data_IF_837603176013
#
_entry.id   IF_837603176013
#
_cell.length_a   1.000
_cell.length_b   1.000
_cell.length_c   1.000
_cell.angle_alpha   90.00
_cell.angle_beta   90.00
_cell.angle_gamma   90.00
#
_symmetry.space_group_name_H-M   'P 1'
#
loop_
_entity.id
_entity.type
_entity.pdbx_description
1 polymer ?
#
# COMPACT_ATOMS: atom_id res chain seq x y z
N UNK A 1 11.55 20.64 -16.69
CA UNK A 1 12.19 22.07 -16.29
C UNK A 1 12.72 21.78 -15.23
N UNK A 2 14.09 21.36 -14.59
CA UNK A 2 14.38 21.17 -13.35
C UNK A 2 14.93 22.04 -12.60
N UNK A 3 13.96 22.48 -11.59
CA UNK A 3 13.79 23.19 -10.34
C UNK A 3 14.78 22.57 -9.80
N UNK A 4 15.97 23.54 -9.32
CA UNK A 4 16.56 23.36 -8.71
C UNK A 4 16.31 23.79 -7.16
N UNK A 5 15.67 22.62 -6.31
CA UNK A 5 15.32 22.67 -5.28
C UNK A 5 16.18 23.28 -3.87
N UNK A 6 15.91 24.10 -3.26
CA UNK A 6 16.04 24.70 -2.24
C UNK A 6 16.61 24.18 -1.51
N UNK A 7 16.17 22.92 -0.63
CA UNK A 7 16.50 22.02 0.35
C UNK A 7 16.73 20.49 -0.24
N UNK A 8 17.07 20.33 0.81
CA UNK A 8 16.58 18.75 -0.16
C UNK A 8 15.65 18.13 1.02
N UNK A 9 14.79 16.95 -0.14
CA UNK A 9 13.20 16.83 0.91
C UNK A 9 13.63 15.85 2.05
N UNK A 10 12.68 16.38 3.03
CA UNK A 10 12.41 15.64 4.31
C UNK A 10 13.10 14.22 4.75
N UNK A 11 12.16 13.45 3.62
CA UNK A 11 12.19 12.22 4.05
C UNK A 11 13.35 11.67 3.46
N UNK A 12 13.70 11.54 2.02
CA UNK A 12 14.70 10.92 1.43
C UNK A 12 15.83 11.89 1.45
N UNK A 13 15.83 13.01 1.71
CA UNK A 13 16.78 13.83 1.99
C UNK A 13 17.38 13.70 3.60
N UNK A 14 16.75 12.65 4.34
CA UNK A 14 17.33 12.29 5.74
C UNK A 14 18.07 10.84 5.47
N UNK A 15 18.52 10.43 3.99
CA UNK A 15 18.97 9.10 3.86
C UNK A 15 20.50 9.61 3.69
N UNK A 16 21.19 8.96 4.13
CA UNK A 16 22.61 8.96 4.04
C UNK A 16 23.44 8.68 2.79
N UNK A 17 22.38 8.05 2.16
CA UNK A 17 22.28 7.30 0.33
C UNK A 17 21.99 8.52 -0.54
N UNK A 18 21.66 9.51 0.26
CA UNK A 18 20.49 10.71 -0.61
C UNK A 18 21.69 11.30 -1.81
N UNK A 19 22.62 11.25 -1.29
CA UNK A 19 23.66 12.41 -2.34
C UNK A 19 24.07 11.61 -3.41
N UNK A 20 24.13 10.52 -3.46
CA UNK A 20 25.16 9.57 -4.13
C UNK A 20 23.88 8.91 -5.30
N UNK A 21 22.57 8.31 -4.15
CA UNK A 21 21.43 8.72 -5.25
C UNK A 21 20.93 9.22 -6.33
N UNK A 22 20.73 11.05 -5.45
CA UNK A 22 20.63 11.82 -6.62
C UNK A 22 21.58 12.31 -7.97
N UNK A 23 22.93 11.94 -7.68
CA UNK A 23 24.00 12.01 -8.79
C UNK A 23 23.18 10.96 -9.90
N UNK A 24 23.02 9.78 -9.81
CA UNK A 24 22.75 8.81 -10.74
C UNK A 24 21.45 8.55 -10.55
N UNK A 25 20.63 9.52 -10.25
CA UNK A 25 19.01 9.42 -10.59
C UNK A 25 17.82 10.92 -11.57
N UNK A 26 18.06 10.75 -12.24
CA UNK A 26 17.71 11.64 -12.99
C UNK A 26 16.39 12.62 -12.88
N UNK A 27 15.88 11.89 -12.13
CA UNK A 27 14.32 12.36 -11.91
C UNK A 27 14.26 12.31 -10.29
N UNK A 28 13.18 13.50 -9.73
CA UNK A 28 12.89 13.38 -8.42
C UNK A 28 11.31 13.92 -8.58
N UNK A 29 10.64 13.04 -7.89
CA UNK A 29 9.08 13.68 -7.98
C UNK A 29 8.61 14.00 -6.17
N UNK A 30 8.46 14.70 -6.14
CA UNK A 30 7.17 15.46 -4.82
C UNK A 30 6.00 14.95 -4.91
N UNK A 31 5.64 13.83 -4.72
CA UNK A 31 4.25 13.80 -4.64
C UNK A 31 3.45 14.77 -3.32
N UNK A 32 3.81 15.38 -2.43
CA UNK A 32 2.89 16.44 -1.63
C UNK A 32 3.38 17.40 -2.07
N UNK A 33 2.30 18.06 -2.58
CA UNK A 33 1.97 19.36 -3.18
C UNK A 33 3.23 20.54 -2.05
N UNK A 34 3.70 21.67 -2.93
CA UNK A 34 4.52 22.42 -2.26
C UNK A 34 2.60 23.29 -1.76
N UNK A 35 2.42 24.02 -0.18
CA UNK A 35 1.78 24.98 0.52
C UNK A 35 1.32 25.53 -0.92
N UNK A 36 1.97 26.32 -1.47
CA UNK A 36 1.73 27.39 -2.76
C UNK A 36 0.94 26.95 -4.00
N UNK A 37 1.38 25.51 -3.97
CA UNK A 37 1.02 24.77 -5.25
C UNK A 37 -0.37 24.55 -5.63
N UNK A 38 -0.91 25.59 -6.15
CA UNK A 38 -3.01 25.78 -6.47
C UNK A 38 -3.05 24.85 -7.36
N UNK A 39 -2.16 24.36 -8.46
CA UNK A 39 -2.50 23.23 -9.28
C UNK A 39 -2.55 21.87 -8.73
N UNK A 40 -2.54 21.52 -7.72
CA UNK A 40 -1.72 20.33 -6.58
C UNK A 40 -3.09 20.48 -5.72
N UNK A 41 -3.40 21.16 -5.12
CA UNK A 41 -4.36 21.69 -3.61
C UNK A 41 -5.51 21.49 -4.45
N UNK A 42 -6.86 20.74 -4.20
CA UNK A 42 -8.04 20.74 -4.17
C UNK A 42 -9.24 21.06 -3.27
N UNK A 43 -9.63 22.06 -3.45
CA UNK A 43 -10.64 22.29 -2.63
C UNK A 43 -12.28 21.42 -2.62
N UNK A 44 -12.28 20.67 -1.85
CA UNK A 44 -13.47 19.77 -1.90
C UNK A 44 -14.87 19.73 -0.44
N UNK A 45 -15.75 19.89 -0.99
CA UNK A 45 -16.82 19.76 0.16
C UNK A 45 -16.91 18.36 0.44
N UNK A 46 -17.09 18.57 1.47
CA UNK A 46 -17.34 16.57 2.23
C UNK A 46 -18.39 17.56 3.05
N UNK A 47 -19.59 16.72 3.25
CA UNK A 47 -20.80 17.38 4.16
C UNK A 47 -20.84 18.50 3.92
N UNK A 48 -20.97 19.39 5.47
CA UNK A 48 -21.19 20.52 5.43
C UNK A 48 -19.97 21.58 5.55
N UNK A 49 -18.39 20.67 5.40
CA UNK A 49 -17.69 21.32 5.74
C UNK A 49 -16.78 21.78 3.99
N UNK A 50 -16.09 22.65 3.92
CA UNK A 50 -14.85 22.88 3.12
C UNK A 50 -13.26 22.58 3.44
N UNK A 51 -12.81 21.42 2.29
CA UNK A 51 -11.63 20.84 3.08
C UNK A 51 -10.51 21.15 1.69
N UNK A 52 -9.31 20.80 2.46
CA UNK A 52 -8.31 20.99 1.01
C UNK A 52 -7.49 19.68 1.12
N UNK A 53 -7.53 19.71 -0.28
CA UNK A 53 -7.05 17.97 -0.02
C UNK A 53 -5.48 17.89 -1.57
N UNK A 54 -4.57 17.14 -1.16
CA UNK A 54 -3.73 17.18 -2.19
C UNK A 54 -3.46 16.17 -3.27
N UNK A 55 -3.20 16.36 -4.33
CA UNK A 55 -3.40 16.09 -5.19
C UNK A 55 -1.64 15.26 -5.31
N UNK A 56 -1.69 13.28 -5.60
CA UNK A 56 -2.75 12.93 -6.07
C UNK A 56 -2.90 12.40 -4.65
N UNK A 57 -4.44 12.12 -4.73
CA UNK A 57 -4.93 11.18 -3.33
C UNK A 57 -5.58 9.74 -3.74
N UNK A 58 -5.34 9.42 -2.47
CA UNK A 58 -6.22 8.09 -2.69
C UNK A 58 -7.40 7.48 -1.63
N UNK A 59 -8.63 6.97 -2.40
CA UNK A 59 -9.26 6.70 -1.84
C UNK A 59 -9.83 5.00 -1.35
N UNK A 60 -9.38 4.67 -0.14
CA UNK A 60 -9.32 3.43 0.28
C UNK A 60 -10.54 3.13 1.09
N UNK A 61 -11.53 2.09 0.19
CA UNK A 61 -12.54 1.36 1.23
C UNK A 61 -11.98 0.45 1.75
N UNK A 62 -12.30 0.40 3.43
CA UNK A 62 -11.63 -0.05 4.01
C UNK A 62 -12.00 -1.75 4.17
N UNK A 63 -11.13 -3.01 3.85
CA UNK A 63 -11.54 -4.49 3.47
C UNK A 63 -11.58 -4.69 5.50
N UNK A 64 -13.16 -5.14 5.74
CA UNK A 64 -12.93 -5.39 7.32
C UNK A 64 -14.14 -6.10 7.26
N UNK A 65 -14.69 -6.93 6.11
CA UNK A 65 -15.80 -7.81 6.55
C UNK A 65 -15.79 -8.61 6.89
N UNK A 66 -14.52 -9.39 7.14
CA UNK A 66 -13.90 -10.46 7.99
C UNK A 66 -12.73 -10.58 8.70
N UNK A 67 -12.17 -11.47 9.34
CA UNK A 67 -10.45 -11.02 10.33
C UNK A 67 -10.47 -11.63 8.51
N UNK A 68 -8.60 -11.47 8.51
CA UNK A 68 -8.17 -11.89 7.77
C UNK A 68 -7.51 -13.08 7.65
N UNK A 69 -7.21 -13.47 6.73
CA UNK A 69 -6.80 -15.41 6.58
C UNK A 69 -4.88 -15.06 7.05
N UNK A 70 -4.68 -14.63 6.89
CA UNK A 70 -3.38 -14.39 7.39
C UNK A 70 -2.97 -13.54 8.64
N UNK A 71 -1.87 -13.61 9.88
CA UNK A 71 -1.56 -13.52 11.10
C UNK A 71 -0.17 -12.94 11.02
N UNK A 72 0.25 -12.08 9.73
CA UNK A 72 1.19 -11.62 9.55
C UNK A 72 1.80 -10.88 10.85
N UNK A 73 3.31 -11.04 11.29
CA UNK A 73 3.87 -10.81 12.41
C UNK A 73 3.99 -9.18 12.53
N UNK A 74 4.02 -8.74 11.62
CA UNK A 74 4.61 -7.06 11.19
C UNK A 74 3.00 -6.14 10.97
N UNK A 75 1.65 -7.08 11.04
CA UNK A 75 0.10 -6.17 10.21
C UNK A 75 0.35 -5.06 11.67
N UNK A 76 -0.02 -4.02 10.78
CA UNK A 76 -0.42 -2.92 11.36
C UNK A 76 -1.31 -2.52 12.10
N UNK A 77 -2.52 -3.70 11.76
CA UNK A 77 -3.75 -3.74 12.30
C UNK A 77 -3.49 -4.06 13.77
N UNK A 78 -2.42 -4.49 14.32
CA UNK A 78 -2.18 -4.97 15.84
C UNK A 78 -1.62 -4.07 16.47
N UNK A 79 -0.90 -3.41 16.10
CA UNK A 79 -0.07 -1.83 16.74
C UNK A 79 -1.74 -1.18 17.54
N UNK A 80 -1.26 -0.91 18.52
CA UNK A 80 -1.86 0.09 19.33
C UNK A 80 -1.82 1.60 20.05
N UNK A 81 -2.20 2.69 19.49
CA UNK A 81 -1.77 4.18 19.87
C UNK A 81 -1.87 4.09 21.46
N UNK A 82 -1.30 4.57 21.62
CA UNK A 82 -1.34 5.36 23.00
C UNK A 82 -2.77 5.85 23.53
N UNK A 83 -2.97 6.62 22.49
CA UNK A 83 -4.58 7.55 22.58
C UNK A 83 -5.54 6.49 22.51
N UNK A 84 -5.09 5.16 22.35
CA UNK A 84 -6.78 4.44 22.30
C UNK A 84 -7.10 4.66 20.84
N UNK A 85 -8.90 3.90 20.90
CA UNK A 85 -9.74 4.36 19.64
C UNK A 85 -9.57 2.52 18.80
N UNK A 86 -10.68 2.83 18.42
CA UNK A 86 -11.41 1.87 17.19
C UNK A 86 -10.52 0.92 16.54
N UNK A 87 -10.06 0.42 16.79
CA UNK A 87 -9.44 -1.13 15.80
C UNK A 87 -10.21 -1.09 14.25
N UNK A 88 -9.55 -0.24 13.33
CA UNK A 88 -10.01 -0.65 12.00
C UNK A 88 -10.84 -1.72 11.80
N UNK A 89 -9.59 -2.76 11.97
CA UNK A 89 -10.27 -4.43 11.65
C UNK A 89 -11.04 -5.19 12.53
N UNK A 90 -11.82 -4.08 13.41
CA UNK A 90 -12.84 -4.72 14.47
C UNK A 90 -14.12 -4.44 13.88
N UNK A 91 -14.30 -3.35 12.58
CA UNK A 91 -15.20 -2.49 12.45
C UNK A 91 -15.94 -4.03 11.01
N UNK A 92 -17.38 -4.07 11.14
CA UNK A 92 -17.84 -5.00 10.34
C UNK A 92 -18.74 -4.20 9.56
N UNK A 93 -18.94 -4.19 7.83
CA UNK A 93 -20.03 -3.65 7.23
C UNK A 93 -21.50 -3.85 7.72
N UNK A 94 -22.11 -2.98 7.84
CA UNK A 94 -23.97 -3.42 8.11
C UNK A 94 -24.47 -3.80 6.88
N UNK A 95 -25.84 -3.97 6.63
CA UNK A 95 -26.10 -5.05 5.70
C UNK A 95 -26.17 -3.67 4.19
N UNK A 96 -26.48 -2.54 5.12
CA UNK A 96 -26.47 -1.05 3.85
C UNK A 96 -25.12 -0.57 3.53
N UNK A 97 -24.21 -1.03 4.14
CA UNK A 97 -23.01 -0.85 3.47
C UNK A 97 -22.36 -0.24 2.14
N UNK A 98 -23.06 -0.68 1.09
CA UNK A 98 -23.36 -0.58 0.17
C UNK A 98 -24.12 1.16 -0.58
N UNK A 99 -25.07 0.94 0.09
CA UNK A 99 -25.72 2.32 0.18
C UNK A 99 -24.86 3.27 0.86
N UNK A 100 -24.41 2.68 2.26
CA UNK A 100 -23.36 4.03 2.64
C UNK A 100 -22.00 4.57 1.80
N UNK A 101 -21.78 3.31 1.57
CA UNK A 101 -20.28 3.77 0.29
C UNK A 101 -20.99 4.47 -1.22
N UNK A 102 -21.75 4.18 -1.45
CA UNK A 102 -22.43 5.69 -2.71
C UNK A 102 -22.91 6.71 -2.10
N UNK A 103 -23.30 7.02 -0.68
CA UNK A 103 -23.39 7.98 -0.41
C UNK A 103 -21.90 9.01 -0.05
N UNK A 104 -20.62 8.29 0.57
CA UNK A 104 -20.07 8.35 0.71
C UNK A 104 -18.80 8.67 -0.85
N UNK A 105 -19.14 8.31 -1.82
CA UNK A 105 -18.18 8.38 -3.25
C UNK A 105 -19.23 9.85 -3.85
N UNK A 106 -20.32 9.72 -3.56
CA UNK A 106 -21.11 11.18 -3.60
C UNK A 106 -20.64 12.13 -3.79
N UNK A 107 -20.04 12.18 -2.35
CA UNK A 107 -19.47 13.31 -1.51
C UNK A 107 -17.86 13.63 -2.46
N UNK A 108 -17.60 12.58 -2.98
CA UNK A 108 -15.91 12.72 -3.67
C UNK A 108 -15.88 13.15 -5.46
N UNK A 109 -17.47 13.39 -5.70
CA UNK A 109 -17.47 13.95 -6.96
C UNK A 109 -16.85 14.96 -7.72
N UNK A 110 -16.12 14.98 -8.72
CA UNK A 110 -14.94 15.63 -9.38
C UNK A 110 -13.87 16.07 -8.07
N UNK A 111 -13.38 15.66 -7.36
CA UNK A 111 -12.47 14.97 -7.35
C UNK A 111 -11.30 13.83 -7.98
N UNK A 112 -10.17 14.05 -8.60
CA UNK A 112 -9.43 13.20 -9.17
C UNK A 112 -8.96 12.46 -7.78
N UNK A 113 -8.99 11.49 -8.08
CA UNK A 113 -8.55 10.21 -6.71
C UNK A 113 -8.00 8.60 -7.09
N UNK A 114 -7.30 7.81 -6.53
CA UNK A 114 -6.86 6.50 -7.08
C UNK A 114 -7.77 5.71 -5.73
N UNK A 115 -7.54 4.89 -6.55
CA UNK A 115 -8.21 3.26 -5.29
C UNK A 115 -7.26 2.84 -4.92
N UNK A 116 -7.41 2.56 -3.89
CA UNK A 116 -6.51 2.22 -3.07
C UNK A 116 -7.65 0.64 -2.20
N UNK A 117 -7.62 -0.75 -2.93
CA UNK A 117 -8.44 -2.02 -2.40
C UNK A 117 -7.63 -2.57 -1.08
N UNK A 118 -7.66 -1.97 -0.16
CA UNK A 118 -6.25 -2.05 0.99
C UNK A 118 -7.42 -2.52 2.71
N UNK A 119 -6.77 -2.89 3.42
CA UNK A 119 -7.51 -2.92 5.40
C UNK A 119 -6.79 -4.27 5.47
N UNK A 120 -7.33 -5.04 5.31
CA UNK A 120 -7.37 -6.35 5.75
C UNK A 120 -7.48 -7.01 4.22
N UNK A 121 -7.41 -8.36 4.04
CA UNK A 121 -7.54 -8.84 3.15
C UNK A 121 -9.04 -8.91 2.15
N UNK A 122 -8.95 -8.22 1.07
CA UNK A 122 -10.54 -8.06 0.45
C UNK A 122 -10.77 -9.12 -0.39
N UNK A 123 -10.00 -10.00 -0.46
CA UNK A 123 -10.57 -11.49 -1.17
C UNK A 123 -10.61 -12.55 -0.70
N UNK A 124 -10.97 -12.27 1.04
CA UNK A 124 -11.14 -13.04 1.91
C UNK A 124 -12.87 -13.41 1.66
N UNK A 125 -13.24 -12.36 0.92
CA UNK A 125 -15.03 -12.65 0.80
C UNK A 125 -15.47 -12.06 -0.31
N UNK A 126 -15.16 -13.34 -1.33
CA UNK A 126 -15.20 -13.24 -2.83
C UNK A 126 -16.60 -12.04 -3.47
N UNK A 127 -17.86 -12.64 -2.58
CA UNK A 127 -19.35 -11.84 -3.00
C UNK A 127 -19.13 -10.65 -2.45
N UNK A 128 -18.73 -10.26 -1.53
CA UNK A 128 -18.79 -8.58 -1.33
C UNK A 128 -17.68 -8.28 -1.85
N UNK A 129 -16.48 -9.00 -2.13
CA UNK A 129 -15.68 -7.80 -3.28
C UNK A 129 -16.23 -7.63 -4.92
N UNK A 130 -16.26 -8.73 -5.03
CA UNK A 130 -17.10 -8.25 -6.13
C UNK A 130 -18.44 -7.39 -6.43
N UNK A 131 -19.44 -7.07 -4.92
CA UNK A 131 -20.47 -5.98 -4.81
C UNK A 131 -18.98 -4.60 -4.88
N UNK A 132 -18.56 -4.48 -4.44
CA UNK A 132 -17.71 -3.97 -3.83
C UNK A 132 -17.20 -2.70 -5.11
N UNK A 133 -16.39 -3.60 -6.39
CA UNK A 133 -16.01 -3.51 -7.34
C UNK A 133 -17.29 -2.83 -8.06
N UNK A 134 -18.20 -3.79 -8.46
CA UNK A 134 -19.50 -3.10 -9.21
C UNK A 134 -19.99 -1.82 -8.88
N UNK A 135 -19.76 -1.42 -7.26
CA UNK A 135 -20.18 -0.37 -6.64
C UNK A 135 -19.48 0.98 -7.05
N UNK A 136 -18.27 0.66 -6.84
CA UNK A 136 -16.97 1.69 -7.01
C UNK A 136 -17.31 1.99 -8.71
N UNK A 137 -16.85 0.92 -9.79
CA UNK A 137 -17.81 1.20 -11.17
C UNK A 137 -18.75 2.01 -11.68
N UNK A 138 -19.93 1.88 -10.79
CA UNK A 138 -21.07 2.66 -11.14
C UNK A 138 -20.59 3.91 -10.79
N UNK A 139 -20.06 4.41 -9.49
CA UNK A 139 -19.56 5.53 -9.06
C UNK A 139 -18.76 6.40 -10.13
N UNK A 140 -18.01 5.67 -10.54
CA UNK A 140 -17.54 6.01 -12.07
C UNK A 140 -17.92 6.43 -13.25
N UNK A 141 -18.96 5.43 -13.44
CA UNK A 141 -19.90 5.99 -14.61
C UNK A 141 -20.69 7.33 -14.04
N UNK A 142 -21.19 7.28 -12.46
CA UNK A 142 -21.67 8.67 -12.12
C UNK A 142 -20.89 9.78 -12.08
N UNK A 143 -19.49 9.69 -12.67
CA UNK A 143 -18.79 11.09 -12.52
C UNK A 143 -17.61 11.37 -11.15
N UNK A 144 -17.21 9.83 -10.65
CA UNK A 144 -16.04 9.41 -9.90
C UNK A 144 -14.62 10.36 -10.92
N UNK A 145 -13.93 11.11 -10.54
CA UNK A 145 -12.40 11.19 -11.32
C UNK A 145 -11.68 9.78 -10.97
N UNK A 146 -11.70 8.73 -11.31
CA UNK A 146 -10.52 7.66 -11.07
C UNK A 146 -9.35 7.70 -11.85
N UNK A 147 -7.82 7.96 -11.61
CA UNK A 147 -6.84 7.78 -12.39
C UNK A 147 -6.15 6.76 -12.08
N UNK A 148 -5.95 5.76 -11.34
CA UNK A 148 -5.85 4.34 -10.74
C UNK A 148 -6.17 3.40 -9.77
N UNK A 149 -6.17 2.05 -9.41
CA UNK A 149 -7.10 0.78 -9.28
C UNK A 149 -5.74 0.22 -8.80
N UNK A 150 -5.54 0.11 -7.84
CA UNK A 150 -4.40 -0.67 -6.68
C UNK A 150 -5.10 -1.99 -5.60
N UNK A 151 -4.55 -3.17 -6.23
CA UNK A 151 -5.23 -3.89 -4.93
C UNK A 151 -3.80 -4.41 -4.67
N UNK A 152 -4.13 -4.28 -3.03
CA UNK A 152 -2.88 -5.52 -1.80
C UNK A 152 -3.93 -6.46 -1.31
N UNK A 153 -2.71 -7.28 -1.49
CA UNK A 153 -3.26 -8.75 -1.57
C UNK A 153 -2.26 -9.79 -0.86
N UNK A 154 -2.81 -10.74 0.05
CA UNK A 154 -1.97 -11.89 0.60
C UNK A 154 -2.31 -13.20 -0.74
N UNK A 155 -3.10 -12.61 -1.57
CA UNK A 155 -3.18 -13.97 -2.44
C UNK A 155 -4.24 -15.01 -1.76
N UNK A 156 -5.00 -15.05 -1.11
CA UNK A 156 -5.82 -16.51 -0.55
C UNK A 156 -6.96 -16.30 -1.42
N UNK A 157 -7.73 -15.14 -0.99
CA UNK A 157 -9.36 -15.44 -2.62
C UNK A 157 -8.95 -16.00 -3.98
N UNK A 158 -7.33 -15.68 -4.27
CA UNK A 158 -7.14 -16.32 -5.49
C UNK A 158 -6.56 -17.74 -5.54
N UNK A 159 -6.18 -18.15 -4.61
CA UNK A 159 -5.93 -19.66 -4.71
C UNK A 159 -7.15 -20.43 -4.44
N UNK A 160 -8.57 -20.07 -4.05
CA UNK A 160 -9.60 -20.22 -3.68
C UNK A 160 -10.27 -21.35 -5.18
N UNK A 161 -10.93 -21.91 -4.89
CA UNK A 161 -12.09 -22.13 -6.26
C UNK A 161 -12.39 -21.06 -7.52
N UNK A 162 -13.20 -19.48 -6.65
CA UNK A 162 -13.47 -18.97 -7.41
C UNK A 162 -11.94 -18.13 -8.37
N UNK A 163 -11.13 -18.10 -8.20
CA UNK A 163 -9.93 -17.27 -8.11
C UNK A 163 -10.05 -16.41 -9.55
N UNK A 164 -10.66 -17.52 -10.36
CA UNK A 164 -10.73 -17.13 -12.18
C UNK A 164 -11.54 -16.29 -12.28
N UNK A 165 -12.84 -16.16 -11.52
CA UNK A 165 -14.04 -15.48 -11.43
C UNK A 165 -13.31 -14.05 -10.78
N UNK A 166 -12.83 -13.71 -9.75
CA UNK A 166 -11.77 -12.51 -9.21
C UNK A 166 -11.00 -12.11 -10.22
N UNK A 167 -10.22 -12.47 -10.81
CA UNK A 167 -9.53 -12.30 -11.60
C UNK A 167 -9.99 -11.60 -13.11
N UNK A 168 -11.27 -12.27 -13.50
CA UNK A 168 -12.13 -11.53 -14.46
C UNK A 168 -13.03 -10.39 -14.15
N UNK A 169 -13.29 -10.28 -12.87
CA UNK A 169 -13.85 -9.07 -12.27
C UNK A 169 -12.52 -7.97 -12.22
N UNK A 170 -11.56 -7.93 -11.50
CA UNK A 170 -10.74 -7.19 -11.18
C UNK A 170 -10.26 -6.41 -13.33
N UNK A 171 -10.20 -7.29 -14.21
CA UNK A 171 -10.17 -6.84 -15.49
C UNK A 171 -10.89 -6.10 -16.44
N UNK A 172 -11.91 -6.36 -15.61
CA UNK A 172 -13.28 -5.67 -15.68
C UNK A 172 -13.21 -4.60 -15.37
N UNK A 173 -12.84 -4.14 -14.48
CA UNK A 173 -13.16 -3.15 -13.44
C UNK A 173 -11.72 -2.38 -13.98
N UNK A 174 -11.27 -2.67 -14.58
CA UNK A 174 -9.82 -1.67 -14.98
C UNK A 174 -8.87 -1.48 -14.01
N UNK A 175 -8.30 -3.11 -13.05
CA UNK A 175 -7.42 -2.61 -12.25
C UNK A 175 -5.97 -2.33 -12.97
N UNK A 176 -5.15 -1.37 -12.39
CA UNK A 176 -3.50 -1.02 -13.18
C UNK A 176 -2.93 -1.93 -12.42
N UNK A 177 -2.74 -2.38 -11.38
CA UNK A 177 -1.92 -3.35 -10.87
C UNK A 177 -2.57 -4.24 -9.61
N UNK A 178 -1.95 -5.21 -8.96
CA UNK A 178 -2.15 -5.69 -8.18
C UNK A 178 -0.61 -5.85 -7.10
N UNK A 179 -0.48 -5.41 -6.08
CA UNK A 179 0.52 -6.09 -4.79
C UNK A 179 0.33 -6.95 -4.32
N UNK A 180 1.15 -8.01 -4.62
CA UNK A 180 0.90 -9.64 -3.82
C UNK A 180 1.90 -9.91 -2.90
N UNK A 181 1.55 -9.87 -1.62
CA UNK A 181 2.51 -10.01 -1.00
C UNK A 181 2.71 -11.20 -0.53
N UNK A 182 4.50 -11.57 -0.92
CA UNK A 182 5.45 -12.64 -0.39
C UNK A 182 6.52 -12.11 0.37
N UNK A 183 7.38 -12.65 1.52
CA UNK A 183 7.95 -11.95 2.14
C UNK A 183 9.40 -12.72 1.85
N UNK A 184 9.25 -14.29 1.77
CA UNK A 184 10.17 -15.03 1.30
C UNK A 184 9.53 -16.28 0.52
N UNK A 185 10.76 -16.88 -0.45
CA UNK A 185 10.23 -17.74 -1.78
C UNK A 185 10.31 -18.87 -0.58
N UNK A 186 10.83 -19.49 0.15
CA UNK A 186 11.03 -20.63 0.74
C UNK A 186 9.88 -20.74 2.13
N UNK A 187 8.97 -21.47 2.03
CA UNK A 187 7.61 -21.71 2.79
C UNK A 187 8.25 -21.31 4.08
N UNK A 188 8.56 -22.19 5.02
CA UNK A 188 8.78 -22.13 6.50
C UNK A 188 9.42 -20.76 6.60
N UNK A 189 9.96 -19.82 6.37
CA UNK A 189 10.77 -18.63 6.56
C UNK A 189 9.26 -17.72 6.21
N UNK A 190 8.81 -17.58 4.81
CA UNK A 190 7.10 -17.06 5.00
C UNK A 190 6.45 -17.39 5.69
N UNK A 191 6.27 -18.44 6.61
CA UNK A 191 5.57 -19.08 7.44
C UNK A 191 5.34 -18.36 8.43
N UNK A 192 6.80 -18.03 9.12
CA UNK A 192 7.40 -17.45 10.16
C UNK A 192 7.02 -15.79 10.13
N UNK A 193 6.98 -15.26 9.00
CA UNK A 193 6.64 -14.25 8.73
C UNK A 193 4.76 -13.95 8.40
N UNK A 194 4.50 -14.12 7.10
CA UNK A 194 3.34 -14.42 6.97
C UNK A 194 2.32 -15.57 7.88
N UNK A 195 2.07 -15.60 8.85
CA UNK A 195 1.36 -16.51 9.37
C UNK A 195 0.16 -16.93 8.96
N UNK A 196 -0.21 -17.21 7.65
CA UNK A 196 -1.60 -17.83 7.61
C UNK A 196 -2.16 -18.90 8.06
N UNK A 197 -3.71 -18.99 8.19
CA UNK A 197 -4.69 -19.41 8.73
C UNK A 197 -4.18 -20.93 8.73
N UNK A 198 -4.93 -22.35 9.00
CA UNK A 198 -4.56 -23.57 8.84
C UNK A 198 -5.73 -23.67 7.36
N UNK A 199 -5.24 -24.15 6.87
CA UNK A 199 -6.33 -24.72 5.18
C UNK A 199 -6.19 -23.59 4.34
N UNK A 200 -5.76 -22.32 4.80
CA UNK A 200 -4.94 -21.49 3.49
C UNK A 200 -4.16 -22.00 2.32
N UNK A 201 -4.43 -22.53 1.37
CA UNK A 201 -3.47 -22.93 0.36
C UNK A 201 -2.34 -22.31 -0.17
N UNK A 202 -2.81 -20.74 0.12
CA UNK A 202 -1.63 -19.83 -0.66
C UNK A 202 -0.77 -19.50 0.22
N UNK A 203 -0.59 -20.53 1.39
CA UNK A 203 0.69 -20.62 2.18
C UNK A 203 1.68 -21.45 1.83
N UNK A 204 1.30 -22.24 0.98
CA UNK A 204 1.99 -23.35 0.38
C UNK A 204 3.01 -22.29 -1.28
N UNK A 205 3.93 -22.74 -1.15
CA UNK A 205 4.99 -22.43 -2.04
C UNK A 205 4.99 -22.65 -3.24
N UNK A 206 4.13 -23.92 -3.58
CA UNK A 206 4.33 -24.05 -5.23
C UNK A 206 2.70 -23.35 -5.63
N UNK A 207 1.89 -23.43 -4.55
CA UNK A 207 0.23 -22.74 -4.37
C UNK A 207 0.54 -21.33 -4.99
N UNK A 208 1.53 -20.74 -4.35
CA UNK A 208 1.80 -19.27 -4.28
C UNK A 208 2.48 -19.39 -6.11
N UNK A 209 3.41 -19.70 -6.36
CA UNK A 209 3.79 -19.70 -7.54
C UNK A 209 2.84 -19.56 -8.43
N UNK A 210 1.73 -21.02 -8.68
CA UNK A 210 0.91 -21.03 -9.88
C UNK A 210 0.28 -20.35 -9.43
N UNK A 211 -0.41 -19.24 -8.42
CA UNK A 211 -1.22 -18.57 -8.66
C UNK A 211 -0.98 -17.09 -8.68
N UNK A 212 0.66 -17.03 -8.64
CA UNK A 212 1.25 -15.49 -9.23
C UNK A 212 1.19 -15.52 -10.62
N UNK A 213 1.63 -16.54 -11.44
CA UNK A 213 1.76 -17.23 -12.51
C UNK A 213 0.31 -16.57 -13.50
N UNK A 214 -0.99 -17.13 -12.75
CA UNK A 214 -2.07 -16.84 -12.89
C UNK A 214 -2.77 -15.80 -13.06
N UNK A 215 -2.24 -14.92 -12.31
CA UNK A 215 -2.61 -13.26 -11.81
C UNK A 215 -1.95 -12.71 -13.27
N UNK A 216 -0.38 -12.99 -13.27
CA UNK A 216 0.72 -12.21 -14.06
C UNK A 216 -0.09 -12.22 -15.45
N UNK A 217 -0.37 -13.54 -15.82
CA UNK A 217 -0.79 -13.46 -17.07
C UNK A 217 -2.35 -12.86 -17.49
N UNK A 218 -2.82 -12.70 -16.21
CA UNK A 218 -4.46 -11.56 -16.43
C UNK A 218 -4.08 -9.94 -15.90
N UNK A 219 -3.02 -9.98 -15.30
CA UNK A 219 -3.26 -8.12 -14.65
C UNK A 219 -1.74 -8.11 -14.60
N UNK A 220 -0.90 -6.69 -14.58
CA UNK A 220 0.12 -6.30 -14.05
C UNK A 220 0.17 -6.78 -12.44
N UNK A 221 1.13 -7.86 -12.26
CA UNK A 221 1.49 -8.24 -11.46
C UNK A 221 2.81 -7.28 -10.35
N UNK A 222 2.80 -7.00 -9.49
CA UNK A 222 3.95 -6.75 -8.63
C UNK A 222 4.08 -7.26 -7.30
N UNK A 223 5.07 -7.98 -6.97
CA UNK A 223 5.62 -8.70 -5.51
C UNK A 223 6.26 -7.72 -4.84
N UNK A 224 6.02 -7.66 -2.88
CA UNK A 224 6.30 -7.06 -2.12
C UNK A 224 6.91 -7.91 -1.35
N UNK A 225 7.86 -7.50 -1.08
CA UNK A 225 8.79 -8.19 -0.05
C UNK A 225 9.24 -6.89 1.41
N UNK A 226 8.89 -7.74 2.06
CA UNK A 226 9.63 -6.78 3.37
C UNK A 226 10.58 -7.28 3.62
N UNK A 227 11.84 -6.00 3.64
CA UNK A 227 12.95 -6.36 4.37
C UNK A 227 12.51 -6.40 6.08
N UNK A 228 13.78 -7.89 6.20
CA UNK A 228 13.70 -7.95 7.70
C UNK A 228 14.49 -8.92 8.05
N UNK A 229 14.79 -9.39 9.46
CA UNK A 229 16.01 -10.45 9.73
C UNK A 229 14.79 -11.49 9.66
N UNK A 230 15.51 -12.98 10.11
CA UNK A 230 15.00 -13.61 9.12
C UNK A 230 13.89 -13.98 7.74
N UNK A 231 13.50 -12.71 6.82
CA UNK A 231 13.55 -12.79 5.79
C UNK A 231 14.52 -12.25 4.98
N UNK A 232 14.31 -11.55 4.03
CA UNK A 232 15.59 -10.98 2.86
C UNK A 232 16.12 -9.69 3.53
N UNK A 233 17.54 -9.93 3.89
CA UNK A 233 18.05 -8.80 5.02
C UNK A 233 18.98 -8.40 3.96
N UNK A 234 19.80 -8.55 3.06
CA UNK A 234 20.79 -7.78 2.15
C UNK A 234 20.84 -7.90 0.97
N UNK A 235 22.04 -7.63 -0.19
CA UNK A 235 21.74 -7.94 -1.68
C UNK A 235 21.76 -9.28 -1.92
N UNK A 236 22.24 -10.02 -1.25
CA UNK A 236 22.08 -11.43 -2.00
C UNK A 236 20.96 -11.97 -2.01
N UNK A 237 20.55 -11.98 -1.17
CA UNK A 237 18.68 -11.88 -0.52
C UNK A 237 17.66 -10.96 -1.34
N UNK A 238 18.27 -10.21 -2.28
CA UNK A 238 17.13 -9.16 -3.14
C UNK A 238 17.82 -9.72 -4.13
N UNK A 239 19.33 -10.18 -5.04
CA UNK A 239 19.10 -10.59 -6.12
C UNK A 239 18.23 -11.81 -6.36
N UNK A 240 18.75 -12.68 -5.26
CA UNK A 240 17.79 -14.29 -5.08
C UNK A 240 16.15 -13.85 -5.18
N UNK A 241 15.86 -13.22 -4.62
CA UNK A 241 14.30 -12.81 -4.82
C UNK A 241 13.88 -12.21 -5.76
N UNK A 242 14.45 -11.09 -6.63
CA UNK A 242 14.53 -10.96 -8.02
C UNK A 242 14.25 -12.50 -9.07
N UNK A 243 15.03 -12.72 -8.92
CA UNK A 243 15.41 -14.00 -9.72
C UNK A 243 13.97 -15.05 -9.33
N UNK A 244 13.54 -15.34 -8.57
CA UNK A 244 12.74 -15.93 -8.17
C UNK A 244 11.32 -15.38 -8.35
N UNK A 245 11.21 -14.01 -8.03
CA UNK A 245 9.98 -12.88 -8.57
C UNK A 245 9.55 -13.08 -10.22
N UNK A 246 10.69 -13.24 -11.60
CA UNK A 246 10.53 -13.24 -12.62
C UNK A 246 9.88 -15.07 -12.69
N UNK A 247 10.29 -15.75 -11.86
CA UNK A 247 9.60 -16.96 -12.32
C UNK A 247 8.43 -16.94 -11.77
N UNK A 248 8.15 -15.91 -11.16
CA UNK A 248 6.59 -15.77 -10.62
C UNK A 248 5.63 -15.14 -11.50
N UNK A 249 6.25 -14.58 -12.54
CA UNK A 249 5.90 -13.34 -13.89
C UNK A 249 5.60 -11.79 -13.18
N UNK A 250 6.68 -11.82 -11.86
CA UNK A 250 6.25 -10.46 -11.68
C UNK A 250 6.85 -9.59 -12.53
N UNK A 251 6.60 -7.87 -12.71
CA UNK A 251 7.07 -7.34 -13.45
C UNK A 251 7.58 -6.17 -12.44
N UNK A 252 7.86 -6.08 -11.60
CA UNK A 252 7.86 -5.12 -10.29
C UNK A 252 7.87 -6.34 -9.34
N UNK A 253 9.33 -5.71 -8.54
CA UNK A 253 9.54 -6.22 -6.72
C UNK A 253 9.49 -4.67 -6.20
N UNK A 254 8.54 -4.84 -4.93
CA UNK A 254 8.83 -3.95 -3.95
C UNK A 254 9.19 -4.48 -2.89
N UNK A 255 10.71 -3.90 -2.39
CA UNK A 255 11.31 -4.06 -1.42
C UNK A 255 11.03 -3.03 -0.27
N UNK A 256 10.24 -3.56 0.61
CA UNK A 256 9.44 -2.40 1.99
C UNK A 256 10.00 -2.68 3.21
N UNK A 257 10.77 -1.53 4.27
CA UNK A 257 10.81 -1.46 5.32
C UNK A 257 10.00 -1.55 5.82
N UNK A 258 9.78 -1.74 7.42
CA UNK A 258 8.71 -1.73 8.65
C UNK A 258 8.84 -0.17 8.31
N UNK A 259 7.44 0.13 8.72
CA UNK A 259 7.15 1.75 8.88
C UNK A 259 7.73 2.08 10.31
N UNK A 260 8.60 3.23 9.96
CA UNK A 260 9.14 4.06 11.37
C UNK A 260 8.13 4.17 12.42
N UNK A 261 8.02 3.23 13.38
CA UNK A 261 6.73 3.79 14.50
C UNK A 261 7.78 5.17 15.25
N UNK A 262 6.77 6.14 15.43
CA UNK A 262 7.13 7.25 16.61
C UNK A 262 6.25 7.20 18.11
N UNK A 263 6.39 8.00 18.81
CA UNK A 263 6.61 7.34 20.19
C UNK A 263 4.84 7.53 20.57
N UNK A 264 4.02 7.31 19.32
CA UNK A 264 2.68 7.26 20.10
C UNK A 264 2.17 5.74 20.05
N UNK A 265 2.76 4.67 20.12
CA UNK A 265 2.59 3.39 20.12
C UNK A 265 3.00 2.88 21.31
N UNK A 266 1.65 1.67 21.58
CA UNK A 266 2.09 1.07 22.71
C UNK A 266 3.20 -0.24 22.44
N UNK A 267 3.85 -0.25 23.64
CA UNK A 267 4.96 -1.72 23.46
C UNK A 267 3.87 -3.11 23.63
N UNK A 268 4.24 -3.72 22.83
CA UNK A 268 3.63 -4.42 22.02
C UNK A 268 4.51 -6.08 21.72
N UNK A 269 3.24 -7.25 21.36
CA UNK A 269 3.99 -7.88 21.02
C UNK A 269 4.53 -7.27 18.82
N UNK A 270 3.31 -6.92 17.98
CA UNK A 270 4.10 -6.35 17.33
C UNK A 270 5.26 -5.30 17.13
N UNK A 271 5.01 -3.78 18.28
CA UNK A 271 5.72 -3.30 18.18
C UNK A 271 7.23 -3.70 18.60
N UNK A 272 7.59 -4.95 19.30
CA UNK A 272 8.79 -5.21 19.30
C UNK A 272 9.19 -6.09 18.30
N UNK A 273 8.28 -6.80 17.69
CA UNK A 273 8.86 -7.41 17.07
C UNK A 273 9.19 -6.51 15.41
N UNK A 274 8.48 -5.54 15.32
CA UNK A 274 9.09 -4.37 14.17
C UNK A 274 10.18 -3.84 14.58
N UNK A 275 10.18 -3.48 15.83
CA UNK A 275 12.11 -3.17 15.83
C UNK A 275 12.59 -4.18 16.15
N UNK A 276 12.75 -5.23 16.60
CA UNK A 276 13.68 -6.44 16.74
C UNK A 276 14.65 -7.04 15.10
N UNK A 277 12.91 -7.09 14.69
CA UNK A 277 13.70 -7.65 13.21
C UNK A 277 13.27 -6.70 11.71
N UNK A 278 13.58 -5.56 12.04
CA UNK A 278 13.73 -4.46 11.21
C UNK A 278 15.06 -4.54 10.83
N UNK A 279 14.83 -4.36 9.04
CA UNK A 279 16.40 -4.04 8.76
C UNK A 279 15.71 -2.83 7.44
N UNK A 280 17.09 -1.86 7.97
CA UNK A 280 17.09 -0.53 6.96
C UNK A 280 16.76 -0.70 5.48
N UNK A 281 16.04 0.16 4.83
CA UNK A 281 16.07 0.34 3.30
C UNK A 281 17.32 0.59 3.16
N UNK A 282 17.52 1.72 3.38
CA UNK A 282 19.16 2.08 3.60
C UNK A 282 20.33 1.16 3.66
N UNK A 283 20.17 0.71 4.31
CA UNK A 283 21.22 -0.28 4.78
C UNK A 283 21.50 -1.62 3.70
N UNK A 284 20.65 -2.14 3.07
CA UNK A 284 20.21 -3.20 1.89
C UNK A 284 20.76 -2.42 1.22
N UNK A 285 19.88 -1.38 0.68
CA UNK A 285 19.95 -0.63 -0.45
C UNK A 285 21.65 -0.80 -0.89
N UNK A 286 22.22 -0.05 0.19
CA UNK A 286 24.15 0.63 0.24
C UNK A 286 24.49 -0.40 0.30
N UNK A 287 24.10 -2.21 0.81
CA UNK A 287 25.14 -3.44 0.55
C UNK A 287 24.69 -3.69 -1.28
N UNK A 288 23.36 -3.49 -1.99
CA UNK A 288 23.15 -3.45 -2.94
C UNK A 288 24.08 -2.46 -4.09
N UNK A 289 23.97 -1.49 -3.55
CA UNK A 289 25.02 -0.51 -4.32
C UNK A 289 26.75 -0.55 -4.24
N UNK A 290 26.77 -1.46 -3.54
CA UNK A 290 28.45 -2.00 -3.38
C UNK A 290 28.62 -3.70 -4.05
N UNK A 291 27.34 -4.16 -4.35
CA UNK A 291 27.79 -5.30 -4.97
C UNK A 291 27.46 -5.38 -7.00
N UNK A 292 28.33 -6.44 -6.92
CA UNK A 292 28.62 -6.56 -8.39
C UNK A 292 27.57 -6.05 -9.66
N UNK A 293 26.46 -6.83 -9.51
CA UNK A 293 24.83 -6.78 -10.40
C UNK A 293 24.41 -5.76 -10.35
N UNK A 294 24.64 -4.44 -9.34
CA UNK A 294 23.80 -3.16 -9.05
C UNK A 294 24.25 -2.40 -10.20
N UNK A 295 25.43 -2.72 -11.13
CA UNK A 295 25.67 -2.02 -12.65
C UNK A 295 24.90 -2.18 -13.62
N UNK A 296 24.36 -3.21 -13.48
CA UNK A 296 22.71 -3.70 -14.17
C UNK A 296 21.75 -3.11 -14.17
N UNK A 297 21.39 -2.40 -12.86
CA UNK A 297 19.89 -1.46 -12.91
C UNK A 297 20.36 -0.06 -13.09
N UNK A 298 19.58 0.57 -13.68
CA UNK A 298 18.84 1.90 -14.19
C UNK A 298 18.42 2.72 -13.35
N UNK A 299 18.62 3.63 -12.55
CA UNK A 299 17.78 4.57 -11.89
C UNK A 299 17.10 5.27 -12.31
N UNK A 300 15.59 5.18 -12.21
CA UNK A 300 14.84 5.60 -12.58
C UNK A 300 13.90 6.91 -12.20
N UNK A 301 13.68 6.68 -10.92
CA UNK A 301 13.04 7.60 -10.18
C UNK A 301 13.43 7.60 -8.99
N UNK A 302 13.53 8.95 -7.91
CA UNK A 302 13.00 9.10 -6.96
C UNK A 302 11.38 9.73 -6.07
N UNK A 303 10.82 9.02 -5.67
CA UNK A 303 9.70 9.75 -5.00
C UNK A 303 9.60 9.90 -3.85
N UNK A 304 9.21 11.25 -3.34
CA UNK A 304 9.33 11.91 -2.23
C UNK A 304 7.43 11.65 -1.85
N UNK A 305 6.81 10.97 -1.17
CA UNK A 305 5.60 10.65 -0.47
C UNK A 305 5.26 11.94 0.61
N UNK A 306 3.65 12.02 1.40
CA UNK A 306 3.42 12.75 2.34
C UNK A 306 3.68 11.79 3.74
N UNK A 307 4.34 11.07 3.17
CA UNK A 307 4.88 10.09 4.54
C UNK A 307 6.15 8.94 4.35
N UNK A 308 6.31 8.69 3.08
CA UNK A 308 6.90 7.64 2.42
C UNK A 308 8.24 8.12 1.71
N UNK A 309 9.09 7.38 1.06
CA UNK A 309 9.94 7.85 -0.13
C UNK A 309 10.27 6.57 -0.41
N UNK A 310 10.85 6.40 -2.22
CA UNK A 310 11.27 5.31 -2.78
C UNK A 310 11.80 5.55 -3.66
N UNK A 311 12.76 4.58 -4.10
CA UNK A 311 13.72 4.46 -5.09
C UNK A 311 13.16 3.05 -6.12
N UNK A 312 12.90 4.10 -7.68
CA UNK A 312 12.46 2.79 -8.46
C UNK A 312 13.86 2.97 -9.68
N UNK A 313 14.28 1.77 -9.93
CA UNK A 313 15.35 0.81 -10.84
C UNK A 313 14.91 0.42 -11.79
N UNK A 314 15.10 0.27 -12.63
CA UNK A 314 14.93 -1.20 -13.90
C UNK A 314 16.26 -1.71 -14.37
N UNK A 315 16.04 -3.34 -14.41
CA UNK A 315 16.86 -4.15 -14.67
C UNK A 315 16.85 -4.02 -16.23
N UNK A 316 18.10 -4.50 -16.96
CA UNK A 316 18.11 -4.84 -18.27
C UNK A 316 16.94 -5.40 -18.62
N UNK A 317 16.15 -7.03 -18.40
CA UNK A 317 14.94 -7.15 -18.86
C UNK A 317 13.66 -6.17 -18.83
N UNK A 318 14.00 -5.13 -17.96
CA UNK A 318 12.68 -4.44 -18.52
C UNK A 318 12.03 -4.45 -16.33
N UNK A 319 12.18 -5.24 -15.80
CA UNK A 319 11.74 -5.57 -14.49
C UNK A 319 11.78 -4.24 -13.53
N UNK A 320 11.04 -3.94 -12.92
CA UNK A 320 11.13 -2.97 -11.75
C UNK A 320 11.57 -2.87 -10.88
N UNK A 321 12.31 -2.44 -9.59
CA UNK A 321 12.59 -2.43 -8.84
C UNK A 321 12.78 -1.58 -8.04
N UNK A 322 11.57 -1.40 -6.58
CA UNK A 322 11.69 -0.32 -5.83
C UNK A 322 11.86 -0.31 -4.08
N UNK A 323 12.65 0.36 -3.66
CA UNK A 323 13.00 0.41 -2.33
C UNK A 323 12.14 1.40 -1.71
N UNK A 324 11.43 1.00 -0.89
CA UNK A 324 10.77 1.65 -0.47
C UNK A 324 10.57 1.91 1.17
N UNK A 325 10.71 3.01 1.72
CA UNK A 325 10.72 3.40 3.35
C UNK A 325 9.15 4.02 3.92
N UNK A 326 9.18 4.29 4.79
CA UNK A 326 7.76 5.21 5.85
C UNK A 326 8.17 5.17 6.95
N UNK A 327 7.66 6.34 7.53
CA UNK A 327 7.27 6.84 9.19
C UNK A 327 5.94 8.14 9.27
N UNK A 328 5.52 6.50 10.46
CA UNK A 328 4.46 7.02 10.96
C UNK A 328 4.48 7.84 11.32
N UNK A 329 5.25 8.80 11.98
CA UNK A 329 5.14 10.15 12.89
C UNK A 329 5.30 11.12 11.59
N UNK A 330 6.10 11.36 10.55
CA UNK A 330 5.44 12.00 9.26
C UNK A 330 4.26 11.51 9.22
N UNK A 331 3.63 10.41 8.97
CA UNK A 331 2.21 10.48 8.41
C UNK A 331 1.25 11.01 9.36
N UNK A 332 1.54 10.95 10.90
CA UNK A 332 0.62 11.65 12.13
C UNK A 332 0.61 12.97 11.60
N UNK A 333 1.97 13.35 11.75
CA UNK A 333 1.80 15.30 11.47
C UNK A 333 1.50 15.53 10.53
N UNK A 334 1.03 14.87 9.83
CA UNK A 334 0.47 15.37 8.30
C UNK A 334 -0.94 15.29 8.25
N UNK A 335 -1.36 14.27 8.59
CA UNK A 335 -3.04 14.08 9.16
C UNK A 335 -3.27 15.41 10.29
N UNK A 336 -2.63 15.77 11.68
CA UNK A 336 -2.81 16.68 12.48
C UNK A 336 -2.46 18.67 11.70
N UNK A 337 -2.35 18.39 10.06
CA UNK A 337 -2.34 19.85 9.69
C UNK A 337 -3.87 19.83 9.30
N UNK A 338 -4.59 19.40 9.47
CA UNK A 338 -6.17 19.38 8.84
C UNK A 338 -6.31 19.35 7.51
N UNK A 339 -4.96 18.93 6.72
CA UNK A 339 -4.96 18.75 5.14
C UNK A 339 -5.62 17.49 4.67
N UNK A 340 -6.54 17.37 3.40
CA UNK A 340 -6.37 15.77 3.85
C UNK A 340 -5.43 15.28 2.19
N UNK A 341 -4.63 14.15 2.79
CA UNK A 341 -3.47 13.65 2.15
C UNK A 341 -4.08 11.97 1.76
N UNK A 342 -5.24 11.39 2.25
CA UNK A 342 -5.39 10.43 2.32
C UNK A 342 -6.89 10.01 2.62
N UNK A 343 -8.17 9.44 2.04
CA UNK A 343 -9.45 9.21 2.40
C UNK A 343 -9.46 7.44 2.49
N UNK A 344 -10.01 7.37 3.69
CA UNK A 344 -10.48 6.08 3.98
C UNK A 344 -12.14 5.97 4.45
N UNK A 345 -12.69 4.86 3.73
CA UNK A 345 -14.17 4.79 4.16
C UNK A 345 -13.81 3.08 4.91
N UNK A 346 -14.54 3.42 6.53
CA UNK A 346 -14.90 2.63 7.33
C UNK A 346 -16.07 2.08 7.19
N UNK A 347 -15.56 0.32 7.10
CA UNK A 347 -17.12 -0.21 7.64
C UNK A 347 -18.20 0.01 8.27
N UNK A 348 -18.19 0.64 8.75
CA UNK A 348 -18.96 1.51 10.21
C UNK A 348 -19.78 2.87 9.40
N UNK A 349 -19.57 3.29 8.33
CA UNK A 349 -20.35 4.41 7.35
C UNK A 349 -18.84 5.16 7.41
N UNK A 350 -17.85 5.43 8.36
CA UNK A 350 -17.41 6.97 8.03
C UNK A 350 -16.35 7.13 7.23
N UNK A 351 -16.06 8.37 6.65
CA UNK A 351 -15.20 8.80 5.93
C UNK A 351 -14.31 9.46 6.54
N UNK A 352 -12.86 9.28 6.47
CA UNK A 352 -11.93 9.87 7.65
C UNK A 352 -10.59 10.06 6.18
N UNK A 353 -10.15 11.38 6.91
CA UNK A 353 -8.41 11.71 6.17
C UNK A 353 -7.58 11.28 7.18
N UNK A 354 -7.53 9.40 7.59
CA UNK A 354 -6.58 9.21 8.00
C UNK A 354 -6.82 7.33 8.12
N UNK A 355 -5.94 6.75 8.90
CA UNK A 355 -6.38 5.39 9.35
C UNK A 355 -6.91 5.19 10.61
N UNK A 356 -7.63 6.35 11.23
CA UNK A 356 -7.69 5.79 12.62
C UNK A 356 -9.59 6.51 12.35
N UNK A 357 -10.44 5.32 12.62
CA UNK A 357 -11.73 5.52 12.30
C UNK A 357 -12.51 7.11 13.45
N UNK A 358 -11.83 7.15 14.46
CA UNK A 358 -12.50 7.96 15.50
C UNK A 358 -11.42 9.33 15.70
N UNK A 359 -10.51 9.38 14.52
CA UNK A 359 -9.93 10.78 14.80
C UNK A 359 -9.87 11.90 13.94
N UNK A 360 -9.72 11.51 12.26
CA UNK A 360 -9.76 12.22 11.31
C UNK A 360 -11.53 11.88 10.17
N UNK A 361 -12.24 12.01 11.12
CA UNK A 361 -13.44 12.13 10.72
C UNK A 361 -13.96 13.41 9.82
N UNK A 362 -14.18 13.10 8.55
CA UNK A 362 -14.85 13.82 7.48
C UNK A 362 -16.30 13.67 7.42
N UNK A 363 -16.63 12.76 7.61
CA UNK A 363 -18.53 12.75 7.31
C UNK A 363 -18.97 11.14 7.80
N UNK A 364 -20.03 10.78 7.68
CA UNK A 364 -20.74 9.65 8.43
C UNK A 364 -21.95 9.32 7.63
N UNK A 365 -22.39 8.51 6.92
CA UNK A 365 -23.49 7.88 6.11
C UNK A 365 -24.69 8.32 7.09
N UNK A 366 -25.35 8.34 6.25
CA UNK A 366 -27.06 8.48 7.06
C UNK A 366 -27.46 6.84 6.62
N UNK A 367 -28.05 6.11 8.30
CA UNK A 367 -28.74 4.71 7.85
C UNK A 367 -29.27 4.57 6.77
N UNK A 368 -30.16 3.90 5.55
CA UNK A 368 -30.99 3.96 4.60
C UNK A 368 -32.13 2.86 5.12
#
# INVERSE_FOLDING_TARGET
MDASLPSPPPLSGGSPLFAALRASTPHLEWRVPAAADASRWRQQRIGARDYRVAQPVTFTPYASVRPCSARCRFCSETLRSLAGGTAAASLRPPPDYFAQLRQALAQLRGLPLSHSLSGLEMTDDEAWFVELLRTLDAAEREGLLVEQRVLYSNGAGFARGHGDALLQALQRFGLSWIELSRHHPQQARNDAIMRFRPGEAIADAEVFVATAQRIAEALPLRLVCILQHGGIADADGVAAYLDWARACGARTVIFREFSRLGEGYRDGGTARYLTQARVAVEQVLGACMAAPWWRELQPLQITEGYYFWNLRLATADGMEVVFETSDYGAMHARHDSGDIYKLVFFADGRLCAGWQPDRDLLWRASHG
#
